data_IF_429375345180
#
_entry.id   IF_429375345180
#
_cell.length_a   1.000
_cell.length_b   1.000
_cell.length_c   1.000
_cell.angle_alpha   90.00
_cell.angle_beta   90.00
_cell.angle_gamma   90.00
#
_symmetry.space_group_name_H-M   'P 1'
#
loop_
_entity.id
_entity.type
_entity.pdbx_description
1 polymer ?
#
# COMPACT_ATOMS: atom_id res chain seq x y z
N UNK A 1 28.02 -5.36 16.40
CA UNK A 1 26.95 -4.63 15.41
C UNK A 1 27.26 -5.20 14.00
N UNK A 2 27.05 -6.15 13.83
CA UNK A 2 26.65 -6.77 11.98
C UNK A 2 26.78 -5.64 11.31
N UNK A 3 27.74 -5.64 10.62
CA UNK A 3 28.30 -4.05 9.42
C UNK A 3 27.06 -4.74 8.49
N UNK A 4 26.38 -3.38 8.32
CA UNK A 4 25.17 -3.34 7.29
C UNK A 4 26.32 -3.87 6.16
N UNK A 5 25.87 -4.56 5.26
CA UNK A 5 26.04 -5.43 3.82
C UNK A 5 25.65 -3.98 3.07
N UNK A 6 26.75 -3.48 1.87
CA UNK A 6 26.01 -2.93 0.71
C UNK A 6 25.23 -2.99 0.32
N UNK A 7 24.51 -4.00 0.51
CA UNK A 7 23.34 -4.51 -0.16
C UNK A 7 22.15 -3.46 0.21
N UNK A 8 22.72 -3.83 2.20
CA UNK A 8 21.33 -3.18 2.04
C UNK A 8 20.79 -1.69 2.29
N UNK A 9 22.23 -0.99 2.41
CA UNK A 9 22.00 0.77 1.96
C UNK A 9 20.93 0.97 0.29
N UNK A 10 21.58 0.18 -0.68
CA UNK A 10 20.96 0.25 -1.64
C UNK A 10 19.24 -0.31 -1.90
N UNK A 11 18.71 -1.19 -0.85
CA UNK A 11 17.61 -1.79 -0.89
C UNK A 11 16.71 -0.90 0.20
N UNK A 12 16.94 -0.03 0.82
CA UNK A 12 16.28 1.34 1.73
C UNK A 12 16.28 2.15 0.54
N UNK A 13 17.38 2.97 0.19
CA UNK A 13 16.98 3.57 -0.94
C UNK A 13 16.09 3.81 -2.22
N UNK A 14 16.52 2.36 -2.33
CA UNK A 14 15.16 1.85 -3.29
C UNK A 14 14.12 1.94 -3.16
N UNK A 15 13.61 1.85 -2.09
CA UNK A 15 12.18 1.61 -0.98
C UNK A 15 11.83 2.73 -0.85
N UNK A 16 12.50 3.79 -0.25
CA UNK A 16 12.25 5.29 -0.19
C UNK A 16 11.66 5.88 -1.80
N UNK A 17 12.95 5.84 -2.51
CA UNK A 17 12.53 6.45 -3.68
C UNK A 17 11.31 5.75 -4.51
N UNK A 18 10.91 4.82 -4.39
CA UNK A 18 9.93 4.47 -4.65
C UNK A 18 8.47 5.14 -4.16
N UNK A 19 8.91 5.37 -2.90
CA UNK A 19 7.42 5.50 -2.06
C UNK A 19 7.56 6.91 -2.88
N UNK A 20 8.59 7.83 -2.38
CA UNK A 20 8.57 9.29 -3.15
C UNK A 20 8.23 9.29 -4.53
N UNK A 21 8.19 8.61 -5.64
CA UNK A 21 7.87 8.72 -6.60
C UNK A 21 6.45 8.36 -6.50
N UNK A 22 5.74 7.24 -5.47
CA UNK A 22 4.35 7.22 -5.40
C UNK A 22 3.82 8.41 -4.62
N UNK A 23 4.30 8.80 -3.84
CA UNK A 23 4.12 10.23 -3.07
C UNK A 23 4.17 11.69 -4.03
N UNK A 24 4.59 11.11 -4.98
CA UNK A 24 4.75 12.34 -6.19
C UNK A 24 3.67 12.36 -7.61
N UNK A 25 3.43 11.02 -7.32
CA UNK A 25 2.55 10.92 -8.49
C UNK A 25 0.84 11.19 -7.80
N UNK A 26 0.53 10.78 -6.37
CA UNK A 26 -0.57 11.22 -5.53
C UNK A 26 -0.54 12.76 -5.43
N UNK A 27 0.61 13.72 -5.30
CA UNK A 27 0.48 15.12 -5.50
C UNK A 27 0.54 15.39 -6.45
N UNK A 28 0.65 15.06 -7.47
CA UNK A 28 0.10 15.87 -8.86
C UNK A 28 -1.54 15.33 -9.10
N UNK A 29 -1.82 14.17 -8.92
CA UNK A 29 -2.94 13.71 -9.00
C UNK A 29 -3.93 14.68 -8.30
N UNK A 30 -3.67 15.10 -6.78
CA UNK A 30 -3.84 15.82 -6.15
C UNK A 30 -4.40 17.27 -6.88
N UNK A 31 -2.85 17.68 -6.98
CA UNK A 31 -3.24 19.52 -7.38
C UNK A 31 -4.27 19.39 -9.06
N UNK A 32 -3.91 18.36 -9.67
CA UNK A 32 -5.40 18.52 -10.94
C UNK A 32 -6.63 18.24 -10.29
N UNK A 33 -6.80 17.66 -9.42
CA UNK A 33 -8.43 17.50 -9.39
C UNK A 33 -8.73 18.67 -8.41
N UNK A 34 -7.64 19.11 -7.69
CA UNK A 34 -8.01 20.38 -6.67
C UNK A 34 -8.00 21.97 -8.26
N UNK A 35 -7.42 21.52 -9.13
CA UNK A 35 -7.10 22.77 -10.07
C UNK A 35 -8.53 22.71 -11.16
N UNK A 36 -9.12 21.50 -11.36
CA UNK A 36 -9.95 21.58 -12.14
C UNK A 36 -11.53 21.84 -10.97
N UNK A 37 -11.82 21.59 -10.29
CA UNK A 37 -12.52 22.07 -8.96
C UNK A 37 -12.47 23.30 -8.77
N UNK A 38 -11.66 23.99 -8.60
CA UNK A 38 -11.58 25.79 -8.16
C UNK A 38 -11.10 26.53 -9.54
N UNK A 39 -11.46 26.10 -11.13
CA UNK A 39 -10.78 26.71 -11.85
C UNK A 39 -9.57 27.02 -12.12
N UNK A 40 -8.55 26.88 -11.57
CA UNK A 40 -7.74 27.28 -11.47
C UNK A 40 -6.68 27.44 -12.70
N UNK A 41 -7.09 26.65 -13.87
CA UNK A 41 -6.28 26.89 -14.64
C UNK A 41 -6.85 28.05 -15.53
N UNK A 42 -7.99 28.69 -15.14
CA UNK A 42 -8.38 29.75 -15.61
C UNK A 42 -8.01 30.77 -15.42
N UNK A 43 -6.93 31.14 -14.16
CA UNK A 43 -6.72 32.09 -12.96
C UNK A 43 -4.96 32.23 -12.93
N UNK A 44 -4.48 31.09 -13.51
CA UNK A 44 -2.57 30.85 -13.34
C UNK A 44 -2.86 30.24 -14.78
N UNK A 45 -2.04 31.26 -15.25
CA UNK A 45 -1.10 30.59 -16.56
C UNK A 45 -0.26 29.23 -16.58
N UNK A 46 -0.48 28.17 -17.28
CA UNK A 46 0.45 27.10 -17.20
C UNK A 46 0.26 26.20 -15.75
N UNK A 47 -1.01 26.27 -15.24
CA UNK A 47 -1.21 25.87 -13.86
C UNK A 47 -0.82 23.96 -13.97
N UNK A 48 -0.89 23.42 -14.79
CA UNK A 48 -0.60 21.90 -14.68
C UNK A 48 0.89 21.73 -14.67
N UNK A 49 1.73 22.46 -15.75
CA UNK A 49 2.95 22.88 -15.15
C UNK A 49 4.08 22.80 -13.68
N UNK A 50 2.55 23.68 -13.32
CA UNK A 50 3.70 24.12 -12.20
C UNK A 50 2.91 23.31 -11.18
N UNK A 51 1.78 22.70 -10.75
CA UNK A 51 1.43 21.74 -9.95
C UNK A 51 2.53 20.65 -10.30
N UNK A 52 2.79 20.03 -11.61
CA UNK A 52 3.72 18.97 -11.64
C UNK A 52 4.96 19.20 -10.68
N UNK A 53 5.78 20.50 -11.19
CA UNK A 53 7.22 20.72 -10.67
C UNK A 53 7.11 21.23 -8.96
N UNK A 54 6.13 21.51 -8.79
CA UNK A 54 5.80 21.68 -7.23
C UNK A 54 5.49 20.21 -6.71
N UNK A 55 4.94 19.50 -7.15
CA UNK A 55 4.63 17.76 -6.71
C UNK A 55 6.18 17.29 -6.57
N UNK A 56 6.95 17.14 -7.79
CA UNK A 56 7.81 16.34 -7.98
C UNK A 56 9.04 17.22 -7.42
N UNK A 57 8.99 18.17 -6.57
CA UNK A 57 10.33 19.36 -5.86
C UNK A 57 9.59 18.73 -4.37
N UNK A 58 8.47 18.88 -4.07
CA UNK A 58 8.11 18.04 -2.59
C UNK A 58 8.50 16.87 -2.17
N UNK A 59 8.18 15.58 -3.28
CA UNK A 59 8.80 14.37 -3.31
C UNK A 59 10.43 14.48 -3.29
N UNK A 60 10.93 15.56 -4.11
CA UNK A 60 12.19 15.43 -3.99
C UNK A 60 13.22 15.88 -2.68
N UNK A 61 12.34 16.96 -2.25
CA UNK A 61 12.35 17.67 -0.87
C UNK A 61 12.36 16.62 0.30
N UNK A 62 10.78 15.71 0.32
CA UNK A 62 10.77 14.72 0.80
C UNK A 62 11.66 13.42 1.52
N UNK A 63 12.17 13.11 0.12
CA UNK A 63 13.32 11.98 -0.18
C UNK A 63 15.00 12.36 0.60
N UNK A 64 15.14 13.59 0.39
CA UNK A 64 16.24 13.89 0.88
C UNK A 64 16.13 14.13 1.96
N UNK A 65 14.91 14.70 2.73
CA UNK A 65 15.21 14.66 4.15
C UNK A 65 14.83 13.65 4.89
N UNK A 66 14.23 12.75 4.39
CA UNK A 66 14.36 11.31 5.13
C UNK A 66 15.85 10.57 5.19
N UNK A 67 16.63 11.01 3.76
CA UNK A 67 17.79 10.30 3.71
C UNK A 67 18.61 11.21 4.89
N UNK A 68 18.80 11.96 4.77
CA UNK A 68 20.31 13.05 5.23
C UNK A 68 19.80 13.20 6.98
N UNK A 69 18.24 12.92 7.41
CA UNK A 69 17.93 13.00 8.75
C UNK A 69 18.43 11.04 9.52
N UNK A 70 19.34 11.58 10.81
CA UNK A 70 20.27 10.67 11.23
C UNK A 70 19.29 9.53 11.83
N UNK A 71 18.19 10.45 12.32
CA UNK A 71 16.49 9.46 13.12
C UNK A 71 15.99 8.53 12.38
N UNK A 72 16.06 8.97 10.72
CA UNK A 72 15.37 8.48 9.99
C UNK A 72 15.98 7.40 9.39
N UNK A 73 17.29 7.89 8.99
CA UNK A 73 17.82 7.05 8.30
C UNK A 73 18.16 5.64 9.38
N UNK A 74 18.60 6.05 10.44
CA UNK A 74 18.60 5.20 11.72
C UNK A 74 17.34 4.03 11.83
N UNK A 75 16.41 4.12 11.98
CA UNK A 75 15.12 3.85 12.13
C UNK A 75 14.98 2.73 10.51
N UNK A 76 15.55 3.41 9.62
CA UNK A 76 15.13 2.48 8.47
C UNK A 76 16.14 1.15 8.29
N UNK A 77 17.89 1.30 8.87
CA UNK A 77 18.21 0.44 9.35
C UNK A 77 17.98 -0.43 9.92
N UNK A 78 16.94 -0.18 10.94
CA UNK A 78 16.57 -1.43 11.81
C UNK A 78 15.50 -2.28 12.03
N UNK A 79 14.59 -1.20 10.75
CA UNK A 79 13.51 -1.93 10.26
C UNK A 79 14.02 -2.96 9.29
N UNK A 80 14.67 -2.67 8.47
CA UNK A 80 15.75 -3.94 7.49
C UNK A 80 16.37 -4.75 7.99
N UNK A 81 16.89 -4.54 9.32
CA UNK A 81 17.46 -5.57 9.96
C UNK A 81 16.83 -6.84 10.55
N UNK A 82 15.58 -5.98 10.93
CA UNK A 82 14.47 -6.86 11.56
C UNK A 82 13.62 -7.67 10.16
N UNK A 83 13.61 -7.02 9.17
CA UNK A 83 12.30 -7.51 7.76
C UNK A 83 13.28 -8.66 7.25
N UNK A 84 14.62 -8.63 7.24
CA UNK A 84 15.88 -10.07 6.87
C UNK A 84 15.30 -11.05 7.72
N UNK A 85 15.22 -10.68 8.93
CA UNK A 85 14.91 -12.17 9.38
C UNK A 85 13.54 -12.57 9.46
N UNK A 86 12.63 -12.23 8.73
CA UNK A 86 11.06 -12.84 8.26
C UNK A 86 11.47 -13.81 7.33
N UNK A 87 10.85 -14.66 8.04
CA UNK A 87 11.20 -15.65 7.09
C UNK A 87 9.63 -15.98 6.16
N UNK A 88 9.91 -15.99 4.51
CA UNK A 88 8.41 -15.75 4.35
C UNK A 88 8.04 -17.27 3.95
N UNK A 89 6.86 -17.41 3.65
CA UNK A 89 6.52 -18.78 3.60
C UNK A 89 6.25 -19.50 2.38
N UNK A 90 6.56 -20.44 2.12
CA UNK A 90 6.61 -20.54 0.64
C UNK A 90 5.94 -21.10 0.22
N UNK A 91 5.26 -21.19 -1.36
CA UNK A 91 3.93 -20.99 -2.11
C UNK A 91 3.75 -22.55 -1.82
N UNK A 92 4.07 -23.72 -1.60
CA UNK A 92 3.42 -24.77 -1.30
C UNK A 92 2.16 -24.48 0.13
N UNK A 93 3.05 -23.74 1.48
CA UNK A 93 2.60 -23.73 2.42
C UNK A 93 1.71 -22.41 2.36
N UNK A 94 1.57 -21.47 1.69
CA UNK A 94 0.67 -20.56 1.44
C UNK A 94 -0.34 -21.31 1.30
N UNK A 95 -0.61 -21.81 -0.39
CA UNK A 95 -1.37 -23.12 -1.49
C UNK A 95 -2.68 -23.77 -0.02
N UNK A 96 -1.47 -24.30 1.07
CA UNK A 96 -2.06 -25.34 1.42
C UNK A 96 -3.02 -25.06 3.00
N UNK A 97 -2.70 -23.64 3.65
CA UNK A 97 -2.95 -23.06 4.19
C UNK A 97 -4.64 -22.52 3.70
N UNK A 98 -4.45 -21.67 2.24
CA UNK A 98 -5.23 -20.87 1.63
C UNK A 98 -6.45 -22.15 1.10
N UNK A 99 -6.04 -23.58 0.89
CA UNK A 99 -6.85 -24.56 0.57
C UNK A 99 -7.84 -24.79 1.45
N UNK A 100 -6.93 -24.62 3.29
CA UNK A 100 -7.71 -25.22 4.29
C UNK A 100 -8.89 -23.90 4.74
N UNK A 101 -8.29 -23.15 4.59
CA UNK A 101 -9.59 -21.55 4.60
C UNK A 101 -11.14 -21.81 3.55
N UNK A 102 -10.14 -22.04 2.80
CA UNK A 102 -11.56 -22.26 1.46
C UNK A 102 -12.45 -23.43 1.47
N UNK A 103 -11.62 -24.48 2.48
CA UNK A 103 -13.00 -25.64 2.63
C UNK A 103 -13.62 -25.04 3.89
N UNK A 104 -13.04 -24.94 4.95
CA UNK A 104 -13.90 -24.54 5.73
C UNK A 104 -14.35 -23.10 5.83
N UNK A 105 -14.30 -22.02 5.25
CA UNK A 105 -15.92 -21.28 5.02
C UNK A 105 -16.65 -21.91 3.92
N UNK A 106 -16.06 -22.60 2.95
CA UNK A 106 -17.14 -23.22 1.86
C UNK A 106 -18.35 -24.05 2.73
N UNK A 107 -17.76 -25.06 4.10
CA UNK A 107 -18.70 -26.01 4.83
C UNK A 107 -19.77 -24.49 5.78
N UNK A 108 -18.67 -23.95 6.30
CA UNK A 108 -19.96 -23.01 6.88
C UNK A 108 -21.07 -22.00 6.06
N UNK A 109 -20.51 -21.95 4.83
CA UNK A 109 -21.50 -21.22 3.85
C UNK A 109 -23.14 -21.92 3.49
N UNK A 110 -22.20 -23.34 3.17
CA UNK A 110 -22.92 -24.43 3.07
C UNK A 110 -24.28 -24.84 3.86
N UNK A 111 -23.85 -24.80 5.62
CA UNK A 111 -24.67 -24.78 6.60
C UNK A 111 -25.21 -23.89 6.70
N UNK A 112 -25.26 -22.69 6.44
CA UNK A 112 -26.14 -21.20 6.87
C UNK A 112 -26.60 -21.58 5.29
N UNK A 113 -26.52 -21.71 4.38
CA UNK A 113 -27.21 -21.65 3.44
C UNK A 113 -28.23 -22.80 3.09
N UNK A 114 -28.10 -23.46 3.75
CA UNK A 114 -29.07 -24.83 3.84
C UNK A 114 -30.19 -24.06 5.12
N UNK A 115 -30.20 -23.16 6.23
CA UNK A 115 -30.65 -23.03 6.96
C UNK A 115 -31.46 -22.00 6.81
N UNK A 116 -30.98 -21.21 5.70
CA UNK A 116 -31.49 -19.92 4.82
C UNK A 116 -33.05 -20.72 4.07
N UNK A 117 -32.43 -21.99 3.35
CA UNK A 117 -33.32 -22.55 2.43
C UNK A 117 -34.25 -22.80 3.15
N UNK A 118 -34.18 -23.69 4.62
CA UNK A 118 -34.95 -24.40 5.20
C UNK A 118 -35.98 -23.61 5.79
N UNK A 119 -35.31 -21.96 6.12
CA UNK A 119 -36.34 -21.37 6.81
C UNK A 119 -37.53 -21.24 5.66
N UNK A 120 -37.00 -20.38 4.95
CA UNK A 120 -37.79 -19.57 3.51
C UNK A 120 -38.43 -20.72 3.16
N UNK A 121 -37.99 -22.32 3.07
CA UNK A 121 -39.33 -23.30 3.18
C UNK A 121 -40.36 -23.26 3.64
N UNK A 122 -39.93 -23.59 4.99
CA UNK A 122 -41.21 -23.38 6.09
C UNK A 122 -42.22 -21.62 6.18
N UNK A 123 -41.39 -20.89 5.99
CA UNK A 123 -41.96 -19.53 5.88
C UNK A 123 -43.32 -20.02 4.95
N UNK A 124 -42.89 -20.25 3.50
CA UNK A 124 -43.45 -20.40 2.37
C UNK A 124 -44.81 -21.60 2.82
N UNK A 125 -44.61 -22.20 3.32
CA UNK A 125 -45.86 -22.85 3.95
C UNK A 125 -46.63 -22.32 4.82
N UNK A 126 -46.62 -21.60 5.77
CA UNK A 126 -47.64 -20.67 6.62
C UNK A 126 -48.25 -19.12 5.46
N UNK A 127 -47.30 -18.83 4.76
CA UNK A 127 -48.15 -17.87 3.62
C UNK A 127 -48.91 -18.95 2.29
#
# INVERSE_FOLDING_TARGET
MAAISDSGKKWIQSSVAITCMLLGYILISFFETLGDWFALESKIPNFVASAQILSVLIALGVFIYIMKNPKTSGFLKEVYQETVKVVWPDKSQTVRHTIGIMIGVTIVGFILGFFDFTATWFLSLIN
#
